data_IF_975809625581
#
_entry.id   IF_975809625581
#
_cell.length_a   1.000
_cell.length_b   1.000
_cell.length_c   1.000
_cell.angle_alpha   90.00
_cell.angle_beta   90.00
_cell.angle_gamma   90.00
#
_symmetry.space_group_name_H-M   'P 1'
#
loop_
_entity.id
_entity.type
_entity.pdbx_description
1 polymer ?
#
# COMPACT_ATOMS: atom_id res chain seq x y z
N UNK A 1 18.67 -15.79 -2.20
CA UNK A 1 18.26 -15.75 -3.03
C UNK A 1 17.55 -14.20 -3.05
N UNK A 2 17.21 -13.77 -4.22
CA UNK A 2 16.77 -12.35 -4.20
C UNK A 2 15.29 -12.53 -4.41
N UNK A 3 14.49 -11.71 -3.67
CA UNK A 3 12.98 -11.26 -3.94
C UNK A 3 12.54 -10.22 -4.48
N UNK A 4 11.58 -9.99 -5.63
CA UNK A 4 10.74 -8.85 -6.00
C UNK A 4 9.45 -9.24 -5.84
N UNK A 5 9.07 -7.92 -5.16
CA UNK A 5 7.69 -7.63 -4.41
C UNK A 5 6.70 -6.83 -5.03
N UNK A 6 5.55 -7.17 -5.29
CA UNK A 6 4.82 -5.96 -5.83
C UNK A 6 3.74 -5.70 -5.41
N UNK A 7 3.35 -4.79 -4.84
CA UNK A 7 2.41 -4.10 -4.21
C UNK A 7 1.74 -2.87 -4.28
N UNK A 8 0.95 -2.67 -4.02
CA UNK A 8 0.03 -1.24 -4.50
C UNK A 8 0.39 0.11 -3.65
N UNK A 9 0.96 0.15 -2.75
CA UNK A 9 1.49 0.89 -1.45
C UNK A 9 1.57 0.03 0.33
N UNK A 10 2.41 0.56 0.95
CA UNK A 10 2.34 0.62 2.41
C UNK A 10 0.93 0.99 3.08
N UNK A 11 0.25 0.18 3.59
CA UNK A 11 -1.31 0.69 4.23
C UNK A 11 -1.27 1.55 4.86
N UNK A 12 -2.41 2.75 4.83
CA UNK A 12 -2.99 3.88 5.33
C UNK A 12 -2.26 4.03 6.74
N UNK A 13 -2.61 3.11 7.05
CA UNK A 13 -2.72 3.21 8.91
C UNK A 13 -0.62 3.47 9.56
N UNK A 14 0.06 3.24 8.52
CA UNK A 14 1.30 3.13 8.68
C UNK A 14 1.69 4.71 8.05
N UNK A 15 2.97 5.16 9.05
CA UNK A 15 3.83 6.82 8.25
C UNK A 15 4.30 6.05 6.96
N UNK A 16 4.06 7.19 5.85
CA UNK A 16 4.29 6.51 4.56
C UNK A 16 6.08 6.68 4.12
N UNK A 17 6.38 7.79 4.71
CA UNK A 17 7.32 8.60 4.54
C UNK A 17 8.60 7.52 5.59
N UNK A 18 8.01 7.21 6.95
CA UNK A 18 9.04 6.44 7.78
C UNK A 18 9.16 5.50 7.27
N UNK A 19 8.31 4.17 6.98
CA UNK A 19 7.94 2.91 6.22
C UNK A 19 9.08 2.69 5.22
N UNK A 20 8.96 3.56 4.51
CA UNK A 20 9.35 3.44 2.87
C UNK A 20 11.02 4.22 3.44
N UNK A 21 11.82 4.74 4.27
CA UNK A 21 12.65 4.81 4.77
C UNK A 21 13.35 3.43 5.63
N UNK A 22 12.52 3.00 5.91
CA UNK A 22 12.93 1.60 6.79
C UNK A 22 13.29 0.60 5.86
N UNK A 23 12.56 0.49 4.44
CA UNK A 23 12.72 -0.18 4.08
C UNK A 23 13.95 -0.44 3.13
N UNK A 24 14.17 1.26 2.85
CA UNK A 24 15.46 1.24 1.95
C UNK A 24 16.79 1.10 3.11
N UNK A 25 16.82 1.19 4.62
CA UNK A 25 17.97 0.91 5.56
C UNK A 25 17.99 -0.49 5.16
N UNK A 26 16.89 -0.94 5.45
CA UNK A 26 16.88 -2.59 5.25
C UNK A 26 17.81 -3.31 3.81
N UNK A 27 18.06 -2.57 3.13
CA UNK A 27 18.87 -2.96 2.22
C UNK A 27 17.94 -3.22 0.89
N UNK A 28 16.23 -2.79 0.89
CA UNK A 28 15.29 -3.31 -0.10
C UNK A 28 15.42 -2.48 -1.10
N UNK A 29 15.39 -2.36 -2.49
CA UNK A 29 15.14 -1.06 -3.20
C UNK A 29 13.68 -0.99 -4.00
N UNK A 30 13.26 -0.01 -3.51
CA UNK A 30 11.83 0.39 -3.64
C UNK A 30 12.13 2.01 -4.56
N UNK A 31 11.19 0.99 -5.33
CA UNK A 31 10.57 1.90 -6.81
C UNK A 31 9.42 1.75 -7.10
N UNK A 32 8.69 2.75 -8.19
CA UNK A 32 7.43 2.87 -8.92
C UNK A 32 7.42 2.02 -9.77
N UNK A 33 6.60 1.76 -10.67
CA UNK A 33 6.31 0.91 -11.90
C UNK A 33 6.11 2.29 -13.12
N UNK A 34 7.19 2.95 -13.42
CA UNK A 34 7.26 4.04 -13.99
C UNK A 34 6.35 5.10 -13.74
N UNK A 35 6.39 5.11 -11.99
CA UNK A 35 5.66 6.34 -11.74
C UNK A 35 6.79 6.36 -10.51
N UNK A 36 7.17 7.93 -10.06
CA UNK A 36 8.29 8.35 -9.08
C UNK A 36 7.40 9.05 -7.97
N UNK A 37 6.50 8.82 -7.37
CA UNK A 37 5.80 9.22 -6.31
C UNK A 37 4.78 8.20 -5.47
N UNK A 38 5.03 7.74 -4.55
CA UNK A 38 4.05 7.08 -3.37
C UNK A 38 3.09 8.22 -2.59
N UNK A 39 1.97 7.98 -2.76
CA UNK A 39 1.03 8.91 -2.12
C UNK A 39 -0.32 8.20 -1.34
N UNK A 40 0.02 6.95 -0.82
CA UNK A 40 -1.38 6.07 -0.29
C UNK A 40 -1.63 5.18 -1.00
N UNK A 41 -2.85 4.18 -0.09
CA UNK A 41 -2.99 3.20 -0.44
C UNK A 41 -4.73 3.36 -1.09
N UNK A 42 -5.79 3.15 0.06
CA UNK A 42 -6.98 3.44 0.18
C UNK A 42 -7.15 5.35 0.22
N UNK A 43 -6.49 5.90 0.61
CA UNK A 43 -6.67 7.10 0.91
C UNK A 43 -5.20 7.80 0.52
N UNK A 44 -5.90 8.77 -0.24
CA UNK A 44 -4.75 9.92 -0.40
C UNK A 44 -3.87 10.71 0.55
N UNK A 45 -2.17 10.56 0.80
CA UNK A 45 -1.65 10.79 1.30
C UNK A 45 -1.04 11.54 0.88
N UNK A 46 0.47 12.65 1.42
CA UNK A 46 1.38 13.41 1.38
C UNK A 46 2.09 12.80 0.29
N UNK A 47 2.55 13.38 -1.08
CA UNK A 47 3.85 12.41 -1.80
C UNK A 47 5.12 11.62 -1.06
N UNK A 48 5.54 11.27 -1.59
CA UNK A 48 6.77 10.61 -0.80
C UNK A 48 7.79 9.84 -2.66
N UNK A 49 8.83 10.65 -2.91
CA UNK A 49 9.51 10.70 -4.35
C UNK A 49 10.05 9.09 -4.00
N UNK A 50 9.75 8.53 -4.69
CA UNK A 50 10.60 7.27 -5.52
C UNK A 50 11.01 6.89 -6.80
N UNK A 51 12.02 6.26 -6.76
CA UNK A 51 12.69 5.86 -8.03
C UNK A 51 11.75 5.45 -9.15
N UNK A 52 11.70 5.79 -10.25
CA UNK A 52 10.27 5.46 -11.48
C UNK A 52 10.96 4.14 -12.34
N UNK A 53 11.72 3.40 -12.15
CA UNK A 53 12.91 2.34 -12.53
C UNK A 53 12.35 0.99 -12.84
N UNK A 54 12.57 0.18 -13.64
CA UNK A 54 12.04 -1.05 -13.31
C UNK A 54 13.23 -1.58 -13.13
N UNK A 55 14.90 -1.22 -13.09
CA UNK A 55 15.89 -1.78 -12.90
C UNK A 55 16.02 -2.92 -12.10
N UNK A 56 16.24 -3.99 -12.61
CA UNK A 56 16.24 -4.97 -11.77
C UNK A 56 18.25 -5.12 -11.04
N UNK A 57 17.71 -5.41 -9.81
CA UNK A 57 19.24 -5.44 -8.49
C UNK A 57 19.12 -6.56 -8.60
N UNK A 58 20.81 -7.45 -8.83
CA UNK A 58 20.58 -8.80 -8.50
C UNK A 58 21.22 -8.90 -7.15
N UNK A 59 21.76 -8.13 -6.33
CA UNK A 59 21.98 -7.58 -5.15
C UNK A 59 21.39 -7.41 -4.08
N UNK A 60 19.78 -7.16 -4.23
CA UNK A 60 18.64 -6.50 -3.09
C UNK A 60 17.50 -7.61 -3.47
N UNK A 61 16.65 -7.29 -2.57
CA UNK A 61 15.47 -7.62 -2.69
C UNK A 61 14.75 -6.14 -3.01
N UNK A 62 13.37 -6.10 -3.54
CA UNK A 62 12.97 -5.08 -4.62
C UNK A 62 11.79 -5.31 -4.16
N UNK A 63 11.16 -3.91 -3.93
CA UNK A 63 9.34 -3.63 -3.75
C UNK A 63 9.02 -2.84 -4.94
N UNK A 64 8.18 -2.98 -5.68
CA UNK A 64 7.59 -2.47 -6.60
C UNK A 64 6.76 -1.86 -6.39
N UNK A 65 6.39 -0.67 -6.47
CA UNK A 65 5.03 0.15 -6.30
C UNK A 65 4.20 0.63 -7.15
N UNK A 66 3.09 -0.62 -7.31
CA UNK A 66 2.05 0.43 -8.21
C UNK A 66 0.34 0.89 -7.70
N UNK A 67 0.91 2.33 -7.74
CA UNK A 67 -0.36 2.65 -6.72
C UNK A 67 -1.89 2.50 -7.11
N UNK A 68 -2.69 2.78 -6.53
CA UNK A 68 -4.15 2.69 -6.71
C UNK A 68 -4.86 3.75 -7.38
N UNK A 69 -5.23 3.75 -8.33
CA UNK A 69 -5.60 5.15 -9.35
C UNK A 69 -6.03 5.77 -8.38
N UNK A 70 -6.20 7.54 -8.43
CA UNK A 70 -6.79 8.21 -7.24
C UNK A 70 -8.26 8.48 -7.33
N UNK A 71 -8.99 8.11 -8.33
CA UNK A 71 -10.23 8.00 -8.89
C UNK A 71 -11.12 6.66 -7.69
N UNK A 72 -10.38 5.90 -7.35
CA UNK A 72 -10.91 4.55 -6.84
C UNK A 72 -10.62 4.57 -5.62
N UNK A 73 -9.77 5.32 -4.87
CA UNK A 73 -9.49 5.24 -3.79
C UNK A 73 -10.74 5.89 -3.00
N UNK A 74 -10.48 5.96 -1.73
CA UNK A 74 -11.63 6.85 -0.85
C UNK A 74 -11.37 7.72 -0.11
N UNK A 75 -12.68 9.18 -1.16
CA UNK A 75 -12.19 10.22 -1.11
C UNK A 75 -12.89 11.08 0.32
N UNK A 76 -13.71 10.36 1.42
CA UNK A 76 -14.28 10.57 2.40
C UNK A 76 -12.97 10.67 3.51
N UNK A 77 -12.39 11.28 4.09
CA UNK A 77 -11.14 11.28 4.96
C UNK A 77 -11.83 10.82 6.67
N UNK A 78 -12.77 11.60 6.73
CA UNK A 78 -13.81 10.92 7.50
C UNK A 78 -13.92 9.76 8.47
N UNK A 79 -13.64 8.65 7.17
CA UNK A 79 -13.72 7.47 6.94
C UNK A 79 -12.61 6.91 7.47
N UNK A 80 -11.45 7.41 7.76
CA UNK A 80 -10.01 7.30 7.93
C UNK A 80 -10.29 7.71 9.72
N UNK A 81 -10.25 8.70 9.64
CA UNK A 81 -10.71 9.17 10.94
C UNK A 81 -11.24 8.24 11.99
N UNK A 82 -12.37 8.09 11.50
CA UNK A 82 -13.87 7.16 12.33
C UNK A 82 -12.84 5.75 12.66
N UNK A 83 -12.04 5.29 11.53
CA UNK A 83 -11.52 3.92 11.36
C UNK A 83 -9.93 3.66 12.47
N UNK A 84 -9.67 4.96 12.33
CA UNK A 84 -8.64 5.31 13.50
C UNK A 84 -9.10 5.03 14.78
N UNK A 85 -9.93 5.93 15.17
CA UNK A 85 -10.36 5.83 16.16
C UNK A 85 -11.06 4.40 17.02
N UNK A 86 -11.55 4.13 16.10
CA UNK A 86 -12.39 2.61 16.14
C UNK A 86 -10.71 1.79 16.77
N UNK A 87 -10.02 1.63 16.04
CA UNK A 87 -8.60 0.62 15.91
C UNK A 87 -8.19 0.92 17.38
N UNK A 88 -7.84 2.16 17.62
CA UNK A 88 -7.41 2.94 18.83
C UNK A 88 -7.85 2.27 20.22
N UNK A 89 -9.00 2.35 20.30
CA UNK A 89 -10.07 1.67 21.37
C UNK A 89 -10.12 -0.09 21.21
N UNK A 90 -10.08 -0.62 19.70
CA UNK A 90 -9.79 -2.12 19.85
C UNK A 90 -8.99 -2.27 20.54
N UNK A 91 -7.66 -1.86 20.32
CA UNK A 91 -6.37 -1.98 20.88
C UNK A 91 -6.29 -1.62 22.35
N UNK A 92 -7.12 -0.96 23.21
CA UNK A 92 -7.59 -0.81 24.57
C UNK A 92 -8.01 -1.99 24.98
N UNK A 93 -8.79 -2.54 24.50
CA UNK A 93 -9.54 -4.25 24.95
C UNK A 93 -8.82 -5.03 24.31
N UNK A 94 -7.29 -5.08 24.08
CA UNK A 94 -6.38 -5.94 23.38
C UNK A 94 -6.75 -7.04 22.24
N UNK A 95 -7.14 -6.26 21.59
CA UNK A 95 -7.64 -6.51 19.86
C UNK A 95 -6.83 -6.38 19.12
N UNK A 96 -6.24 -6.93 17.85
CA UNK A 96 -5.47 -6.30 16.68
C UNK A 96 -6.18 -5.08 16.54
N UNK A 97 -4.98 -3.80 16.04
CA UNK A 97 -5.10 -2.35 15.37
C UNK A 97 -5.43 -2.49 13.83
N UNK A 98 -4.88 -3.46 13.22
CA UNK A 98 -4.76 -3.03 11.96
C UNK A 98 -5.95 -3.98 11.61
N UNK A 99 -6.14 -5.08 11.69
CA UNK A 99 -7.65 -5.90 11.84
C UNK A 99 -8.44 -5.26 11.68
N UNK A 100 -8.69 -4.41 13.04
CA UNK A 100 -10.15 -3.80 13.33
C UNK A 100 -10.15 -2.60 12.90
N UNK A 101 -8.64 -1.87 12.15
CA UNK A 101 -8.73 -0.57 11.35
C UNK A 101 -9.32 -0.84 9.52
N UNK A 102 -9.25 -2.12 9.45
CA UNK A 102 -9.36 -2.81 8.01
C UNK A 102 -10.86 -3.13 8.05
N UNK A 103 -11.36 -3.78 9.25
CA UNK A 103 -12.65 -3.96 9.34
C UNK A 103 -13.19 -2.61 9.66
N UNK A 104 -13.31 -1.91 9.66
CA UNK A 104 -14.13 -0.73 10.48
C UNK A 104 -13.87 0.18 8.84
N UNK A 105 -12.95 0.24 8.21
CA UNK A 105 -13.02 0.86 6.78
C UNK A 105 -14.04 0.25 5.95
N UNK A 106 -13.77 -0.88 5.81
CA UNK A 106 -14.47 -1.73 4.59
C UNK A 106 -15.74 -1.95 5.33
N UNK A 107 -16.74 -2.16 6.83
CA UNK A 107 -17.89 -1.64 7.31
C UNK A 107 -18.26 0.23 6.85
N UNK A 108 -17.58 0.73 7.12
CA UNK A 108 -17.92 2.00 6.67
C UNK A 108 -18.25 2.57 5.04
N UNK A 109 -17.47 1.54 4.16
CA UNK A 109 -17.29 1.83 3.19
C UNK A 109 -18.76 0.58 2.19
N UNK A 110 -19.41 -0.09 3.41
CA UNK A 110 -20.14 -1.16 2.66
C UNK A 110 -19.23 -1.66 1.54
N UNK A 111 -18.38 -2.33 1.88
CA UNK A 111 -17.80 -3.82 1.26
C UNK A 111 -16.36 -2.77 0.23
N UNK A 112 -16.86 -1.65 -0.29
CA UNK A 112 -16.09 -0.75 -1.40
C UNK A 112 -14.31 -1.45 -1.04
N UNK A 113 -13.78 -1.08 0.00
CA UNK A 113 -12.61 -1.15 0.27
C UNK A 113 -12.18 -2.26 -0.11
N UNK A 114 -12.99 -3.50 0.54
CA UNK A 114 -12.37 -4.82 0.24
C UNK A 114 -12.43 -4.71 -1.63
N UNK A 115 -13.12 -4.53 -2.00
CA UNK A 115 -13.50 -4.88 -3.55
C UNK A 115 -11.96 -3.98 -4.93
N UNK A 116 -11.46 -2.80 -3.95
CA UNK A 116 -10.55 -1.78 -4.26
C UNK A 116 -9.30 -2.98 -4.33
N UNK A 117 -9.27 -3.35 -3.27
CA UNK A 117 -8.12 -3.88 -2.77
C UNK A 117 -8.03 -5.39 -3.62
N UNK A 118 -9.43 -6.09 -4.02
CA UNK A 118 -9.10 -7.62 -4.88
C UNK A 118 -8.63 -6.58 -6.17
N UNK A 119 -9.16 -5.78 -6.52
CA UNK A 119 -8.91 -4.97 -7.88
C UNK A 119 -7.80 -4.75 -8.14
N UNK A 120 -6.84 -4.48 -7.31
CA UNK A 120 -5.57 -3.69 -6.94
C UNK A 120 -4.71 -5.10 -7.12
N UNK A 121 -5.00 -6.15 -6.23
CA UNK A 121 -4.14 -7.53 -6.28
C UNK A 121 -4.11 -7.67 -7.68
N UNK A 122 -5.55 -8.05 -8.32
CA UNK A 122 -5.85 -8.73 -9.53
C UNK A 122 -4.96 -7.73 -11.09
N UNK A 123 -5.18 -6.41 -10.23
CA UNK A 123 -4.08 -5.67 -11.31
C UNK A 123 -2.50 -5.97 -11.42
N UNK A 124 -1.94 -6.09 -10.38
CA UNK A 124 -0.87 -6.31 -9.92
C UNK A 124 -0.36 -7.87 -10.99
N UNK A 125 -1.25 -8.74 -10.45
CA UNK A 125 -1.19 -10.15 -10.79
C UNK A 125 -1.07 -9.81 -12.73
N UNK A 126 -1.96 -9.49 -13.44
CA UNK A 126 -1.81 -8.96 -14.96
C UNK A 126 -0.64 -8.44 -15.06
N UNK A 127 -0.44 -7.63 -14.63
CA UNK A 127 0.95 -6.43 -14.60
C UNK A 127 2.10 -7.18 -14.96
N UNK A 128 2.15 -8.50 -13.66
CA UNK A 128 3.54 -9.40 -13.81
C UNK A 128 3.43 -10.26 -14.59
N UNK A 129 2.07 -10.66 -15.36
CA UNK A 129 2.00 -12.05 -16.50
C UNK A 129 2.28 -10.92 -17.80
N UNK A 130 2.38 -9.85 -17.79
CA UNK A 130 2.35 -8.82 -19.10
C UNK A 130 3.86 -8.43 -19.43
N UNK A 131 4.69 -8.51 -18.01
CA UNK A 131 6.26 -7.41 -17.71
C UNK A 131 7.09 -8.44 -17.46
N UNK A 132 6.56 -9.28 -16.69
CA UNK A 132 7.68 -10.90 -16.44
C UNK A 132 7.28 -11.67 -16.85
N UNK A 133 8.92 -12.16 -18.06
CA UNK A 133 9.09 -13.51 -18.36
C UNK A 133 9.69 -14.72 -17.55
N UNK A 134 9.02 -15.52 -17.18
CA UNK A 134 9.48 -16.36 -16.91
C UNK A 134 10.29 -17.80 -17.28
#
# INVERSE_FOLDING_TARGET
SRVSLIAASPKDMFDLEHTLKEAQKEGIYVSGCGDNVCNGYLFLQNPVEIPSDLKIMQDKNRLLLRKIPKKKRIQDDSIFEQALRYAKEAEKRELLFHPSFNQKVDELTEGYSSRVQLEALISNIRWLEENVTI
#
